data_IF_457508446424
#
_entry.id   IF_457508446424
#
_cell.length_a   1.000
_cell.length_b   1.000
_cell.length_c   1.000
_cell.angle_alpha   90.00
_cell.angle_beta   90.00
_cell.angle_gamma   90.00
#
_symmetry.space_group_name_H-M   'P 1'
#
loop_
_entity.id
_entity.type
_entity.pdbx_description
1 polymer ?
#
# COMPACT_ATOMS: atom_id res chain seq x y z
N UNK A 1 -17.98 16.43 9.56
CA UNK A 1 -16.41 15.02 9.05
C UNK A 1 -16.49 13.84 8.47
N UNK A 2 -16.74 14.03 7.32
CA UNK A 2 -16.83 12.37 6.20
C UNK A 2 -15.62 11.88 6.37
N UNK A 3 -14.52 12.73 6.26
CA UNK A 3 -13.10 12.18 5.54
C UNK A 3 -12.79 11.22 6.92
N UNK A 4 -12.73 10.93 8.67
CA UNK A 4 -12.70 10.26 9.40
C UNK A 4 -13.00 8.90 9.39
N UNK A 5 -14.01 8.62 8.66
CA UNK A 5 -15.19 7.24 8.57
C UNK A 5 -14.07 6.22 7.29
N UNK A 6 -13.73 7.33 5.92
CA UNK A 6 -13.46 6.68 5.10
C UNK A 6 -11.91 6.36 5.27
N UNK A 7 -11.10 7.62 6.01
CA UNK A 7 -9.62 7.05 6.31
C UNK A 7 -8.97 6.11 7.16
N UNK A 8 -10.24 5.72 8.58
CA UNK A 8 -10.39 4.63 8.99
C UNK A 8 -10.82 3.34 7.88
N UNK A 9 -11.74 3.40 7.28
CA UNK A 9 -12.00 2.21 5.78
C UNK A 9 -10.26 1.86 5.68
N UNK A 10 -9.92 2.53 5.25
CA UNK A 10 -8.04 2.68 4.24
C UNK A 10 -7.67 2.33 4.86
N UNK A 11 -7.63 2.57 6.42
CA UNK A 11 -6.56 2.09 7.25
C UNK A 11 -6.92 0.72 7.89
N UNK A 12 -7.87 0.09 7.99
CA UNK A 12 -8.22 -1.31 8.03
C UNK A 12 -8.55 -2.13 7.05
N UNK A 13 -8.30 -1.92 5.93
CA UNK A 13 -8.01 -2.19 4.74
C UNK A 13 -6.28 -2.54 4.34
N UNK A 14 -5.55 -1.44 4.90
CA UNK A 14 -4.05 -1.43 4.75
C UNK A 14 -3.47 -2.60 5.70
N UNK A 15 -4.32 -2.76 7.09
CA UNK A 15 -4.24 -3.75 8.30
C UNK A 15 -4.34 -4.96 7.59
N UNK A 16 -5.26 -5.63 7.02
CA UNK A 16 -6.19 -6.42 6.37
C UNK A 16 -5.07 -7.28 5.58
N UNK A 17 -4.46 -6.69 4.68
CA UNK A 17 -4.14 -6.45 3.19
C UNK A 17 -2.35 -7.10 3.92
N UNK A 18 -1.72 -6.37 5.16
CA UNK A 18 -0.09 -6.43 5.31
C UNK A 18 -0.35 -7.58 6.83
N UNK A 19 -1.58 -7.41 7.12
CA UNK A 19 -1.28 -8.93 7.84
C UNK A 19 -1.47 -10.42 7.00
N UNK A 20 -2.05 -10.43 5.97
CA UNK A 20 -2.28 -11.29 4.76
C UNK A 20 -1.07 -11.39 4.04
N UNK A 21 0.11 -10.37 3.53
CA UNK A 21 0.95 -10.52 3.26
C UNK A 21 2.16 -11.11 4.01
N UNK A 22 2.22 -11.09 5.57
CA UNK A 22 2.98 -10.98 6.33
C UNK A 22 3.05 -12.28 6.99
N UNK A 23 1.47 -13.19 6.49
CA UNK A 23 1.27 -14.21 7.04
C UNK A 23 1.69 -15.26 5.67
N UNK A 24 1.31 -14.97 4.74
CA UNK A 24 1.59 -15.25 3.44
C UNK A 24 3.06 -16.33 3.30
N UNK A 25 3.76 -14.76 3.50
CA UNK A 25 5.42 -14.52 3.18
C UNK A 25 5.92 -15.70 4.61
N UNK A 26 5.41 -15.43 6.01
CA UNK A 26 6.09 -16.12 7.11
C UNK A 26 5.37 -17.92 6.92
N UNK A 27 4.23 -18.56 6.24
CA UNK A 27 4.10 -19.67 5.56
C UNK A 27 4.91 -20.24 4.53
N UNK A 28 5.39 -19.50 3.75
CA UNK A 28 6.05 -20.34 2.30
C UNK A 28 7.29 -19.76 2.61
N UNK A 29 7.89 -19.44 3.81
CA UNK A 29 9.69 -19.29 3.81
C UNK A 29 9.83 -17.90 2.94
N UNK A 30 9.06 -17.04 1.99
CA UNK A 30 9.65 -16.05 1.58
C UNK A 30 9.91 -14.54 2.32
N UNK A 31 11.12 -13.79 1.17
CA UNK A 31 10.96 -12.82 1.88
C UNK A 31 10.04 -11.64 0.67
N UNK A 32 9.47 -10.37 1.59
CA UNK A 32 8.72 -9.33 0.81
C UNK A 32 9.61 -8.09 0.60
N UNK A 33 9.38 -7.77 -0.90
CA UNK A 33 9.95 -6.33 -1.57
C UNK A 33 9.28 -5.26 -1.62
N UNK A 34 9.69 -4.27 -1.22
CA UNK A 34 8.41 -3.19 -1.49
C UNK A 34 9.55 -2.25 -2.49
N UNK A 35 8.82 -2.08 -3.60
CA UNK A 35 8.98 -0.82 -4.59
C UNK A 35 8.64 0.38 -4.13
N UNK A 36 9.49 1.20 -4.54
CA UNK A 36 8.42 2.87 -5.14
C UNK A 36 7.31 2.46 -6.26
N UNK A 37 6.35 3.10 -6.10
CA UNK A 37 5.80 3.05 -7.14
C UNK A 37 5.51 4.57 -7.53
N UNK A 38 6.01 5.31 -7.06
CA UNK A 38 6.63 6.68 -7.51
C UNK A 38 7.02 6.88 -9.10
N UNK A 39 7.61 6.19 -9.09
CA UNK A 39 8.74 5.91 -10.05
C UNK A 39 7.87 5.18 -11.75
N UNK A 40 6.75 4.15 -11.15
CA UNK A 40 6.42 3.97 -12.10
C UNK A 40 5.31 4.78 -12.80
N UNK A 41 4.63 5.67 -12.71
CA UNK A 41 3.94 7.25 -13.08
C UNK A 41 4.76 7.89 -14.07
N UNK A 42 5.87 8.14 -13.76
CA UNK A 42 6.85 8.76 -14.23
C UNK A 42 7.23 8.08 -15.82
N UNK A 43 7.63 6.37 -15.48
CA UNK A 43 8.42 5.90 -16.41
C UNK A 43 7.52 5.38 -17.51
N UNK A 44 6.23 5.36 -17.11
CA UNK A 44 5.12 4.63 -18.06
C UNK A 44 4.19 5.16 -18.98
N UNK A 45 4.85 6.95 -19.13
CA UNK A 45 3.16 8.07 -19.41
C UNK A 45 2.10 7.76 -19.29
N UNK A 46 2.01 7.22 -18.27
CA UNK A 46 0.45 7.51 -17.46
C UNK A 46 -0.22 8.46 -17.68
N UNK A 47 -1.22 9.04 -17.93
CA UNK A 47 -1.59 10.24 -17.44
C UNK A 47 -1.94 11.02 -16.14
N UNK A 48 -2.00 12.18 -15.92
CA UNK A 48 -2.87 12.71 -14.78
C UNK A 48 -3.83 11.66 -13.70
N UNK A 49 -4.73 11.30 -14.10
CA UNK A 49 -5.66 10.09 -13.49
C UNK A 49 -4.78 8.75 -12.96
N UNK A 50 -3.45 8.67 -13.60
CA UNK A 50 -2.71 7.06 -12.94
C UNK A 50 -2.14 7.66 -12.16
N UNK A 51 -1.07 9.26 -11.90
CA UNK A 51 -0.75 9.86 -10.89
C UNK A 51 -1.40 10.42 -9.89
N UNK A 52 -2.55 10.84 -9.70
CA UNK A 52 -3.81 10.90 -8.74
C UNK A 52 -3.89 9.71 -8.23
N UNK A 53 -3.87 8.67 -8.50
CA UNK A 53 -4.61 7.20 -7.64
C UNK A 53 -3.14 6.80 -6.95
N UNK A 54 -1.98 7.01 -7.97
CA UNK A 54 -0.49 6.28 -6.93
C UNK A 54 -0.35 7.83 -5.94
N UNK A 55 -0.80 8.63 -6.09
CA UNK A 55 -0.37 9.95 -4.84
C UNK A 55 -1.76 9.92 -4.13
N UNK A 56 -2.52 9.07 -3.87
CA UNK A 56 -3.60 8.71 -3.08
C UNK A 56 -3.21 7.68 -2.22
N UNK A 57 -2.47 6.77 -2.89
CA UNK A 57 -2.49 5.17 -2.43
C UNK A 57 -1.73 5.38 -1.03
N UNK A 58 -2.42 4.46 -0.11
CA UNK A 58 -1.43 4.84 1.57
C UNK A 58 -0.18 3.91 1.42
N UNK A 59 0.46 3.91 0.51
CA UNK A 59 1.83 3.11 0.29
C UNK A 59 2.97 3.69 1.75
N UNK A 60 2.76 4.41 2.17
CA UNK A 60 3.85 4.88 3.72
C UNK A 60 2.96 3.58 4.79
N UNK A 61 1.56 3.53 4.92
CA UNK A 61 1.28 2.82 5.81
C UNK A 61 1.45 1.90 5.58
N UNK A 62 1.39 1.36 4.22
CA UNK A 62 2.01 -0.29 4.02
C UNK A 62 2.53 -0.96 4.34
N UNK A 63 4.10 -0.34 3.88
CA UNK A 63 5.68 -0.11 4.22
C UNK A 63 5.70 -0.47 5.72
N UNK A 64 5.15 0.55 6.52
CA UNK A 64 5.36 0.84 8.26
C UNK A 64 4.60 -0.42 8.89
N UNK A 65 3.30 -0.71 8.85
CA UNK A 65 2.68 -1.90 8.84
C UNK A 65 3.00 -3.43 8.69
N UNK A 66 3.85 -3.50 7.39
CA UNK A 66 4.30 -4.85 6.68
C UNK A 66 5.42 -5.09 7.77
N UNK A 67 6.68 -3.89 8.06
CA UNK A 67 7.69 -3.73 8.74
C UNK A 67 7.47 -3.66 10.13
N UNK A 68 6.20 -3.75 10.79
CA UNK A 68 6.40 -3.98 11.88
C UNK A 68 5.50 -5.68 12.16
N UNK A 69 5.43 -6.53 10.94
CA UNK A 69 4.81 -7.49 11.10
C UNK A 69 5.87 -9.15 10.88
#
# INVERSE_FOLDING_TARGET
MFGKRESNKVDDLVHKVTKWVARYAKENRLAVLGGDIKEISRDTGEGQGVQSRVNTMPIYRLKKYLEYK
#
